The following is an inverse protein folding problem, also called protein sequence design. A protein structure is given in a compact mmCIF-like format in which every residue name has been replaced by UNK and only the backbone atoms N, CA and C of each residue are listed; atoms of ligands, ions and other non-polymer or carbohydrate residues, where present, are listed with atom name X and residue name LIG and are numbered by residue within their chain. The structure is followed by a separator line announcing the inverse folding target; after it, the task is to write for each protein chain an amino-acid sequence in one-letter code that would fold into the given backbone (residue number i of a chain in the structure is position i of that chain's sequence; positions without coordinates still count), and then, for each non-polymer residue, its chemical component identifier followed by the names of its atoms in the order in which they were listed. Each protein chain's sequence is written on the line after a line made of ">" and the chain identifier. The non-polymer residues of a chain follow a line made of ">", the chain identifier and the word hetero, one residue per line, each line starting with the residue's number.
data_IF_573301195441
#
_entry.id   IF_573301195441
#
_cell.length_a   1.000
_cell.length_b   1.000
_cell.length_c   1.000
_cell.angle_alpha   90.00
_cell.angle_beta   90.00
_cell.angle_gamma   90.00
#
_symmetry.space_group_name_H-M   'P 1'
#
loop_
_entity.id
_entity.type
_entity.pdbx_description
1 polymer ?
#
# COMPACT_ATOMS: atom_id res chain seq x y z
N UNK A 1 -20.04 -5.06 20.44
CA UNK A 1 -19.54 -3.87 19.48
C UNK A 1 -18.42 -4.81 18.42
N UNK A 2 -18.70 -5.97 18.87
CA UNK A 2 -17.81 -6.66 17.52
C UNK A 2 -18.85 -6.89 16.60
N UNK A 3 -19.86 -7.37 16.99
CA UNK A 3 -21.58 -7.52 15.40
C UNK A 3 -20.91 -6.27 14.80
N UNK A 4 -21.14 -5.32 15.39
CA UNK A 4 -21.18 -4.07 14.31
C UNK A 4 -20.34 -3.75 13.34
N UNK A 5 -19.02 -4.30 14.30
CA UNK A 5 -17.49 -3.83 13.21
C UNK A 5 -17.20 -4.79 12.12
N UNK A 6 -18.05 -6.06 12.07
CA UNK A 6 -18.40 -7.46 11.16
C UNK A 6 -19.25 -6.96 10.08
N UNK A 7 -20.55 -6.53 10.64
CA UNK A 7 -20.93 -5.95 9.70
C UNK A 7 -21.50 -5.06 8.75
N UNK A 8 -20.31 -3.77 9.25
CA UNK A 8 -19.98 -2.87 8.69
C UNK A 8 -18.99 -3.30 7.41
N UNK A 9 -17.66 -4.11 7.79
CA UNK A 9 -17.01 -4.53 7.27
C UNK A 9 -17.40 -5.36 6.21
N UNK A 10 -18.30 -6.41 5.88
CA UNK A 10 -19.00 -7.18 5.21
C UNK A 10 -20.16 -6.26 4.04
N UNK A 11 -20.64 -5.40 4.70
CA UNK A 11 -21.45 -3.78 3.86
C UNK A 11 -20.32 -3.13 3.17
N UNK A 12 -19.77 -2.83 3.07
CA UNK A 12 -18.65 -2.26 2.64
C UNK A 12 -18.29 -3.15 1.47
N UNK A 13 -17.79 -4.42 1.57
CA UNK A 13 -17.21 -5.22 0.87
C UNK A 13 -18.59 -5.76 0.00
N UNK A 14 -19.61 -6.23 0.22
CA UNK A 14 -20.28 -6.27 -0.53
C UNK A 14 -21.00 -5.10 -1.55
N UNK A 15 -20.86 -3.83 -0.83
CA UNK A 15 -20.89 -2.77 -1.86
C UNK A 15 -19.55 -2.31 -2.77
N UNK A 16 -18.86 -3.11 -2.30
CA UNK A 16 -17.69 -2.43 -3.47
C UNK A 16 -17.72 -4.15 -4.69
N UNK A 17 -18.12 -5.08 -4.09
CA UNK A 17 -18.26 -5.83 -5.05
C UNK A 17 -19.51 -5.83 -6.16
N UNK A 18 -20.45 -4.92 -5.54
CA UNK A 18 -21.84 -4.88 -6.16
C UNK A 18 -21.56 -3.53 -7.49
N UNK A 19 -20.98 -2.22 -7.07
CA UNK A 19 -20.04 -1.42 -7.85
C UNK A 19 -19.24 -1.85 -8.54
N UNK A 20 -18.30 -2.55 -8.32
CA UNK A 20 -17.35 -3.63 -9.46
C UNK A 20 -18.37 -4.30 -10.29
N UNK A 21 -19.44 -5.12 -9.81
CA UNK A 21 -20.11 -5.48 -10.95
C UNK A 21 -21.34 -4.73 -11.77
N UNK A 22 -21.81 -3.78 -10.95
CA UNK A 22 -22.35 -2.93 -12.06
C UNK A 22 -21.63 -2.06 -13.24
N UNK A 23 -20.31 -1.69 -12.51
CA UNK A 23 -18.94 -1.05 -13.47
C UNK A 23 -19.01 -2.31 -14.72
N UNK A 24 -18.77 -3.70 -14.73
CA UNK A 24 -18.86 -4.34 -15.22
C UNK A 24 -20.02 -4.56 -16.62
N UNK A 25 -21.18 -4.37 -15.41
CA UNK A 25 -22.37 -4.49 -16.16
C UNK A 25 -22.68 -3.49 -17.41
N UNK A 26 -22.51 -2.35 -16.99
CA UNK A 26 -22.77 -1.10 -17.95
C UNK A 26 -21.98 -0.91 -18.77
N UNK A 27 -20.14 -1.53 -18.55
CA UNK A 27 -19.47 -1.61 -19.62
C UNK A 27 -19.33 -2.35 -21.07
N UNK A 28 -20.16 -4.28 -20.34
CA UNK A 28 -20.26 -4.98 -21.34
C UNK A 28 -19.06 -5.72 -20.84
N UNK A 29 -19.46 -7.20 -20.13
CA UNK A 29 -18.19 -8.29 -20.43
C UNK A 29 -16.97 -8.35 -21.19
N UNK A 30 -17.88 -8.21 -22.46
CA UNK A 30 -17.37 -8.37 -24.42
C UNK A 30 -15.75 -7.54 -23.99
N UNK A 31 -16.29 -6.09 -23.74
CA UNK A 31 -15.62 -5.15 -23.98
C UNK A 31 -14.41 -5.32 -23.57
N UNK A 32 -14.36 -5.87 -21.65
CA UNK A 32 -13.59 -5.70 -21.04
C UNK A 32 -12.61 -7.17 -21.39
N UNK A 33 -13.05 -8.60 -21.82
CA UNK A 33 -12.12 -9.56 -22.39
C UNK A 33 -11.49 -8.86 -23.38
N UNK A 34 -11.97 -7.99 -24.61
CA UNK A 34 -11.41 -7.55 -25.99
C UNK A 34 -10.60 -6.75 -25.71
N UNK A 35 -10.83 -5.25 -24.57
CA UNK A 35 -9.40 -4.53 -23.91
C UNK A 35 -7.96 -5.52 -22.88
N UNK A 36 -8.57 -6.22 -22.64
CA UNK A 36 -7.74 -7.57 -21.94
C UNK A 36 -7.05 -7.82 -22.31
N UNK A 37 -7.57 -8.64 -23.54
CA UNK A 37 -7.25 -9.81 -24.59
C UNK A 37 -6.09 -9.08 -25.75
N UNK A 38 -6.48 -7.97 -26.04
CA UNK A 38 -5.47 -7.43 -27.20
C UNK A 38 -4.55 -6.61 -25.92
N UNK A 39 -4.52 -6.62 -24.85
CA UNK A 39 -3.33 -5.78 -24.13
C UNK A 39 -2.17 -6.39 -24.34
N UNK A 40 -0.78 -5.53 -24.64
CA UNK A 40 0.73 -6.05 -24.82
C UNK A 40 0.78 -7.12 -23.12
N UNK A 41 0.55 -8.18 -23.38
CA UNK A 41 1.65 -9.31 -22.41
C UNK A 41 3.25 -8.96 -21.82
N UNK A 42 3.64 -7.98 -22.40
CA UNK A 42 4.98 -7.35 -22.00
C UNK A 42 4.40 -6.01 -20.41
N UNK A 43 3.58 -5.48 -20.76
CA UNK A 43 3.21 -4.35 -20.28
C UNK A 43 2.50 -5.11 -19.17
N UNK A 44 1.57 -6.01 -19.07
CA UNK A 44 1.09 -6.65 -18.33
C UNK A 44 1.72 -7.06 -17.14
N UNK A 45 3.02 -7.90 -17.44
CA UNK A 45 3.91 -8.59 -16.53
C UNK A 45 4.88 -7.85 -16.14
N UNK A 46 5.17 -6.43 -16.92
CA UNK A 46 5.90 -5.44 -16.51
C UNK A 46 5.22 -4.57 -15.13
N UNK A 47 4.16 -4.62 -15.47
CA UNK A 47 3.61 -3.61 -13.97
C UNK A 47 3.37 -4.32 -12.94
N UNK A 48 3.33 -5.72 -12.70
CA UNK A 48 3.23 -6.19 -10.95
C UNK A 48 4.58 -6.81 -10.77
N UNK A 49 5.54 -6.85 -11.42
CA UNK A 49 7.22 -6.37 -11.48
C UNK A 49 7.50 -5.56 -11.26
N UNK A 50 7.38 -4.27 -11.42
CA UNK A 50 7.55 -3.04 -10.80
C UNK A 50 7.57 -3.01 -9.61
N UNK A 51 5.37 -3.06 -9.49
CA UNK A 51 5.23 -3.17 -7.85
C UNK A 51 6.39 -4.16 -6.97
N UNK A 52 6.53 -5.20 -7.39
CA UNK A 52 7.23 -6.18 -6.71
C UNK A 52 8.82 -5.34 -6.34
N UNK A 53 9.00 -5.02 -7.53
CA UNK A 53 10.65 -4.38 -7.10
C UNK A 53 10.10 -2.83 -6.41
N UNK A 54 9.53 -2.02 -6.41
CA UNK A 54 8.74 -1.05 -5.32
C UNK A 54 8.87 -1.51 -4.01
N UNK A 55 8.12 -2.59 -3.63
CA UNK A 55 7.80 -2.95 -2.53
C UNK A 55 8.93 -3.64 -1.55
N UNK A 56 10.28 -4.25 -2.66
CA UNK A 56 11.35 -4.57 -2.12
C UNK A 56 12.43 -3.68 -1.42
N UNK A 57 12.58 -2.83 -2.56
CA UNK A 57 13.09 -1.48 -1.95
C UNK A 57 12.36 -0.90 -0.72
N UNK A 58 11.11 -0.86 -0.31
CA UNK A 58 10.80 -0.15 0.42
C UNK A 58 10.72 -0.73 1.72
N UNK A 59 10.85 -1.90 1.73
CA UNK A 59 11.12 -3.07 2.75
C UNK A 59 12.45 -2.81 3.30
N UNK A 60 13.68 -3.07 2.47
CA UNK A 60 14.76 -2.71 2.58
C UNK A 60 15.27 -1.28 2.99
N UNK A 61 14.57 -0.83 2.61
CA UNK A 61 14.51 1.11 3.09
C UNK A 61 14.30 1.03 4.38
N UNK A 62 13.31 0.23 5.26
CA UNK A 62 13.14 0.45 6.74
C UNK A 62 14.34 -1.07 7.25
N UNK A 63 14.63 -2.05 6.80
CA UNK A 63 15.75 -2.75 6.89
C UNK A 63 17.14 -1.87 7.16
N UNK A 64 17.36 -0.76 6.41
CA UNK A 64 18.42 0.16 6.69
C UNK A 64 18.53 1.37 8.13
N UNK A 65 16.71 1.75 8.42
CA UNK A 65 16.81 1.89 9.31
C UNK A 65 16.83 1.35 10.41
N UNK A 66 16.48 0.11 10.47
CA UNK A 66 16.47 -0.75 12.04
C UNK A 66 17.81 -1.14 12.04
N UNK A 67 18.86 -1.31 10.92
CA UNK A 67 20.26 -1.68 11.66
C UNK A 67 20.73 -0.48 11.87
N UNK A 68 20.56 0.96 11.22
CA UNK A 68 21.16 2.34 12.04
C UNK A 68 20.58 2.78 13.53
N UNK A 69 19.52 1.91 14.29
CA UNK A 69 19.73 1.58 15.57
C UNK A 69 20.10 0.15 15.91
N UNK A 70 21.07 -0.49 15.36
CA UNK A 70 21.78 -1.41 16.23
C UNK A 70 20.50 -2.44 16.45
N UNK A 71 19.31 -2.73 15.92
CA UNK A 71 18.51 -3.86 16.16
C UNK A 71 18.85 -5.02 15.35
N UNK A 72 18.47 -5.98 16.52
CA UNK A 72 19.28 -7.68 15.25
C UNK A 72 18.50 -8.25 14.53
N UNK A 73 17.71 -7.57 14.12
CA UNK A 73 16.72 -8.18 12.42
C UNK A 73 17.28 -8.40 11.15
N UNK A 74 17.62 -9.26 11.31
CA UNK A 74 17.96 -9.27 10.02
C UNK A 74 16.86 -9.07 8.81
N UNK A 75 17.17 -8.82 7.13
CA UNK A 75 16.50 -8.62 6.52
C UNK A 75 14.88 -9.37 6.00
N UNK A 76 15.54 -11.05 6.19
CA UNK A 76 14.43 -11.81 5.54
C UNK A 76 13.43 -11.61 6.89
N UNK A 77 13.89 -11.16 8.01
CA UNK A 77 12.75 -11.21 8.85
C UNK A 77 12.17 -9.86 8.94
N UNK A 78 12.57 -8.53 8.60
CA UNK A 78 12.19 -7.28 8.19
C UNK A 78 11.12 -7.63 7.06
N UNK A 79 11.54 -8.19 6.17
CA UNK A 79 10.86 -8.93 5.24
C UNK A 79 9.06 -9.50 5.43
N UNK A 80 9.50 -10.24 5.99
CA UNK A 80 8.35 -10.96 6.78
C UNK A 80 7.92 -10.28 7.16
N UNK A 81 7.90 -9.59 8.31
CA UNK A 81 7.03 -8.62 8.67
C UNK A 81 6.00 -7.56 8.22
N UNK A 82 6.77 -6.76 7.53
CA UNK A 82 6.10 -6.05 5.99
C UNK A 82 5.64 -6.84 5.34
N UNK A 83 5.46 -8.71 4.61
CA UNK A 83 4.58 -8.90 4.01
C UNK A 83 3.28 -9.09 4.66
N UNK A 84 3.70 -9.36 5.78
CA UNK A 84 2.19 -9.22 6.66
C UNK A 84 1.72 -8.05 6.96
N UNK A 85 2.21 -6.91 7.40
CA UNK A 85 1.65 -5.90 7.40
C UNK A 85 1.40 -5.24 6.26
N UNK A 86 2.08 -5.66 4.37
CA UNK A 86 1.35 -5.02 3.13
C UNK A 86 0.02 -5.88 3.16
N UNK A 87 -0.10 -7.24 3.54
CA UNK A 87 -1.24 -8.30 3.59
C UNK A 87 -2.61 -7.57 4.32
N UNK A 88 -2.36 -7.43 5.40
CA UNK A 88 -3.35 -6.56 6.68
C UNK A 88 -4.11 -5.46 5.96
N UNK A 89 -2.86 -4.74 5.21
CA UNK A 89 -3.47 -3.24 4.80
C UNK A 89 -4.45 -3.47 3.25
N UNK A 90 -3.57 -4.54 2.74
CA UNK A 90 -4.68 -4.55 1.46
C UNK A 90 -6.33 -5.24 1.94
N UNK A 91 -6.03 -6.28 2.84
CA UNK A 91 -7.56 -7.32 3.14
C UNK A 91 -8.39 -6.77 3.97
N UNK A 92 -7.55 -6.04 5.00
CA UNK A 92 -8.90 -5.07 5.86
C UNK A 92 -8.94 -3.61 5.16
N UNK A 93 -10.23 -3.34 5.36
CA UNK A 93 -10.48 -1.27 4.74
C UNK A 93 -10.37 -1.17 6.22
N UNK A 94 -9.09 -0.68 6.83
CA UNK A 94 -9.13 -0.10 8.55
C UNK A 94 -8.08 1.13 7.58
N UNK A 95 -7.95 1.17 6.28
CA UNK A 95 -6.44 1.74 5.64
C UNK A 95 -5.24 1.46 6.25
N UNK A 96 -4.59 2.30 6.55
CA UNK A 96 -2.87 1.73 6.69
C UNK A 96 -3.08 1.53 8.30
N UNK A 97 -3.98 1.27 8.95
CA UNK A 97 -3.92 1.38 10.96
C UNK A 97 -3.76 -0.16 10.53
N UNK A 98 -4.43 -0.75 10.68
CA UNK A 98 -4.28 -2.49 10.90
C UNK A 98 -2.85 -2.99 10.12
N UNK A 99 -2.84 -2.35 8.85
CA UNK A 99 -1.35 -3.26 8.93
C UNK A 99 0.26 -2.46 9.78
N UNK A 100 0.08 -1.56 10.14
CA UNK A 100 0.91 -0.72 10.42
C UNK A 100 0.60 -1.44 12.46
N UNK A 101 -0.58 -1.52 12.71
CA UNK A 101 -0.78 -2.09 14.20
C UNK A 101 -0.06 -3.67 14.35
N UNK A 102 -0.31 -4.78 13.04
CA UNK A 102 0.70 -5.74 12.69
C UNK A 102 2.06 -5.60 12.43
N UNK A 103 2.89 -4.60 11.94
CA UNK A 103 3.94 -4.26 12.10
C UNK A 103 4.50 -4.30 13.07
N UNK A 104 3.68 -2.96 13.86
CA UNK A 104 3.96 -3.21 15.29
C UNK A 104 4.38 -4.18 16.39
N UNK A 105 2.96 -5.01 16.47
CA UNK A 105 2.80 -6.09 16.90
C UNK A 105 3.79 -7.35 16.82
N UNK A 106 4.18 -7.53 15.19
CA UNK A 106 5.82 -8.41 15.02
C UNK A 106 6.64 -8.10 15.74
N UNK A 107 6.95 -7.05 15.11
CA UNK A 107 8.31 -6.15 15.93
C UNK A 107 8.57 -6.28 17.10
N UNK A 108 7.33 -6.21 18.04
CA UNK A 108 7.45 -5.80 19.40
C UNK A 108 7.70 -7.52 19.80
N UNK A 109 7.30 -8.15 19.09
CA UNK A 109 7.45 -9.89 19.84
C UNK A 109 8.95 -10.42 19.12
N UNK A 110 9.58 -9.40 18.08
CA UNK A 110 11.13 -10.06 17.71
C UNK A 110 12.08 -9.28 18.24
N UNK A 111 11.92 -7.75 18.91
CA UNK A 111 12.60 -7.33 19.56
C UNK A 111 12.16 -6.49 20.92
N UNK A 112 11.95 -7.32 22.14
CA UNK A 112 11.28 -7.21 23.21
C UNK A 112 11.97 -6.50 24.06
N UNK A 113 13.27 -6.17 23.81
CA UNK A 113 14.47 -5.22 24.73
C UNK A 113 14.42 -4.12 24.12
N UNK A 114 13.99 -3.92 22.91
CA UNK A 114 14.44 -2.18 21.93
C UNK A 114 13.01 -2.05 21.04
N UNK A 115 12.20 -2.29 21.83
CA UNK A 115 10.40 -1.77 21.39
C UNK A 115 10.15 -0.26 21.17
N UNK A 116 10.78 0.60 21.72
CA UNK A 116 10.77 1.98 21.69
C UNK A 116 11.58 2.82 20.49
N UNK A 117 12.86 1.91 20.31
CA UNK A 117 13.53 2.00 19.06
C UNK A 117 13.32 1.29 17.70
N UNK A 118 12.56 0.25 17.69
CA UNK A 118 11.90 -0.62 16.60
C UNK A 118 10.44 0.35 16.19
N UNK A 119 9.85 1.09 17.41
CA UNK A 119 8.55 2.09 17.02
C UNK A 119 9.44 3.32 16.34
N UNK A 120 10.32 3.84 16.90
CA UNK A 120 11.10 5.31 16.26
C UNK A 120 11.26 5.06 14.92
N UNK A 121 11.54 3.43 13.99
CA UNK A 121 12.09 3.31 12.60
C UNK A 121 11.07 3.36 11.91
N UNK A 122 9.63 2.41 12.49
CA UNK A 122 8.36 2.78 12.06
C UNK A 122 8.13 4.32 11.39
N UNK A 123 8.03 5.12 12.72
CA UNK A 123 7.40 6.27 12.31
C UNK A 123 8.72 7.05 11.45
N UNK A 124 9.50 7.03 11.42
CA UNK A 124 10.54 7.43 10.41
C UNK A 124 10.26 7.06 9.39
N UNK A 125 10.43 5.48 9.11
CA UNK A 125 9.90 4.91 7.86
C UNK A 125 8.52 5.55 7.23
N UNK A 126 7.80 5.90 7.89
CA UNK A 126 6.21 6.72 7.48
C UNK A 126 6.54 8.08 7.33
N UNK A 127 7.28 8.96 7.76
CA UNK A 127 7.68 10.36 7.51
C UNK A 127 8.49 10.45 6.05
N UNK A 128 9.33 9.54 6.34
CA UNK A 128 10.13 9.20 4.85
C UNK A 128 9.70 8.98 3.81
N UNK A 129 8.77 8.03 3.37
CA UNK A 129 7.23 7.55 2.50
C UNK A 129 6.83 8.47 1.88
N UNK A 130 5.62 8.84 3.15
CA UNK A 130 4.46 9.95 3.16
C UNK A 130 4.92 11.12 2.55
N UNK A 131 6.00 12.07 2.61
CA UNK A 131 6.49 13.14 2.94
C UNK A 131 6.82 13.18 1.13
N UNK A 132 7.80 12.38 0.33
CA UNK A 132 7.98 12.20 -0.81
C UNK A 132 6.76 11.95 -2.03
N UNK A 133 5.74 11.16 -1.20
CA UNK A 133 4.45 10.75 -1.73
C UNK A 133 3.69 11.85 -1.85
N UNK A 134 3.55 12.48 -0.94
CA UNK A 134 2.82 14.16 -0.71
C UNK A 134 3.35 14.75 -2.03
N UNK A 135 4.58 14.96 -2.04
CA UNK A 135 5.40 15.85 -2.99
C UNK A 135 5.56 15.64 -4.61
N UNK A 136 5.25 14.35 -4.78
CA UNK A 136 5.04 13.84 -6.11
C UNK A 136 3.72 13.87 -6.47
N UNK A 137 2.77 13.47 -5.59
CA UNK A 137 1.30 13.41 -6.23
C UNK A 137 0.52 15.73 -6.08
N UNK A 138 1.35 16.48 -5.43
CA UNK A 138 1.52 17.89 -5.53
C UNK A 138 2.08 18.29 -7.11
N UNK A 139 2.78 17.72 -7.47
CA UNK A 139 3.80 18.03 -9.00
C UNK A 139 2.79 16.95 -10.05
N UNK A 140 2.48 15.99 -9.93
CA UNK A 140 1.31 15.64 -10.71
C UNK A 140 0.20 15.83 -10.79
N UNK A 141 -0.38 16.93 -9.59
CA UNK A 141 -1.61 17.64 -9.78
C UNK A 141 -1.31 19.22 -10.78
N UNK A 142 -0.14 19.53 -10.07
CA UNK A 142 0.61 20.74 -11.25
C UNK A 142 0.32 20.27 -12.26
N UNK A 143 1.10 19.71 -13.06
CA UNK A 143 1.29 18.81 -14.49
C UNK A 143 -0.28 18.46 -14.54
N UNK A 144 -1.02 18.34 -14.07
CA UNK A 144 -2.04 17.72 -14.59
C UNK A 144 -3.00 19.21 -14.95
N UNK A 145 -2.81 19.84 -13.94
CA UNK A 145 -3.42 21.60 -14.22
C UNK A 145 -3.37 22.45 -15.42
N UNK A 146 -1.72 22.23 -15.95
CA UNK A 146 -1.02 22.17 -17.48
C UNK A 146 -2.03 21.70 -18.19
N UNK A 147 -1.48 20.22 -18.04
CA UNK A 147 -1.90 19.68 -19.72
C UNK A 147 -3.78 20.08 -19.99
N UNK A 148 -4.54 20.46 -18.64
CA UNK A 148 -5.56 20.28 -19.27
C UNK A 148 -5.90 22.05 -19.59
N UNK A 149 -5.46 22.88 -19.14
CA UNK A 149 -5.29 24.13 -19.54
C UNK A 149 -6.45 25.04 -18.83
N UNK A 150 -6.88 24.50 -17.40
CA UNK A 150 -7.30 25.03 -16.37
C UNK A 150 -6.42 25.45 -15.64
N UNK A 151 -5.45 26.32 -15.75
CA UNK A 151 -4.62 27.24 -14.99
C UNK A 151 -5.66 28.29 -14.85
N UNK A 152 -5.28 29.19 -12.73
CA UNK A 152 -5.71 30.03 -12.81
C UNK A 152 -4.82 31.05 -12.56
N UNK A 153 -3.94 31.45 -14.23
CA UNK A 153 -3.22 31.82 -14.28
C UNK A 153 -2.94 32.01 -15.83
N UNK A 154 -4.07 31.41 -16.35
CA UNK A 154 -4.49 31.62 -17.97
C UNK A 154 -5.47 32.92 -18.14
#
# INVERSE_FOLDING_TARGET
>A
MLRFRVLRFVAVTVAGLLLLFFLVDFVGLEEVYQVVSNMDHRIFVLAPASAMVSSHVYIYAWYVLLRGLGLPLGFKEAWKVMWCNIFVDQVLPSGSIGGEATRIMLLSKVTPDSVGEGLATIVVHRICSTVPFLAACLVGLVYFTFYLGVGPLA
#
